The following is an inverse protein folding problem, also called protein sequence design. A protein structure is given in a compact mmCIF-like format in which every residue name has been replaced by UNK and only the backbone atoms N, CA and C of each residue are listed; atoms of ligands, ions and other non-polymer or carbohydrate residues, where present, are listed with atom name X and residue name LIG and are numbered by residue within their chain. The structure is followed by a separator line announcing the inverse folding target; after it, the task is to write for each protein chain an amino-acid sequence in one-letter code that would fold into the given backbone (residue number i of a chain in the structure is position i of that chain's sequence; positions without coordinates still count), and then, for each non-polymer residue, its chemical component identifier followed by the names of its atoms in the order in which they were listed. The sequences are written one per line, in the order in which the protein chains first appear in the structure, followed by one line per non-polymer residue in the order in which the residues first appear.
data_IF_729000772038
#
_entry.id   IF_729000772038
#
_cell.length_a   1.000
_cell.length_b   1.000
_cell.length_c   1.000
_cell.angle_alpha   90.00
_cell.angle_beta   90.00
_cell.angle_gamma   90.00
#
_symmetry.space_group_name_H-M   'P 1'
#
loop_
_entity.id
_entity.type
_entity.pdbx_description
1 polymer ?
#
# COMPACT_ATOMS: atom_id res chain seq x y z
N UNK A 1 16.53 -1.69 -16.82
CA UNK A 1 14.98 -1.73 -17.29
C UNK A 1 14.76 -2.58 -16.07
N UNK A 2 13.59 -2.06 -15.09
CA UNK A 2 13.07 -2.53 -14.13
C UNK A 2 11.58 -2.26 -14.38
N UNK A 3 10.96 -3.52 -14.73
CA UNK A 3 9.38 -3.13 -15.26
C UNK A 3 8.89 -3.07 -13.36
N UNK A 4 8.49 -2.03 -13.45
CA UNK A 4 7.31 -1.29 -12.42
C UNK A 4 5.88 -2.21 -12.89
N UNK A 5 5.50 -3.35 -12.39
CA UNK A 5 4.52 -3.95 -12.93
C UNK A 5 3.23 -3.23 -12.06
N UNK A 6 2.36 -2.32 -13.39
CA UNK A 6 1.43 -2.02 -12.39
C UNK A 6 0.05 -2.92 -11.67
N UNK A 7 0.07 -2.59 -10.71
CA UNK A 7 -0.65 -3.76 -9.82
C UNK A 7 -1.83 -2.81 -9.65
N UNK A 8 -2.85 -3.63 -10.48
CA UNK A 8 -4.19 -2.91 -10.63
C UNK A 8 -5.14 -3.39 -9.42
N UNK A 9 -5.12 -3.32 -8.35
CA UNK A 9 -5.45 -3.67 -7.42
C UNK A 9 -7.27 -3.29 -7.27
N UNK A 10 -8.00 -3.88 -7.18
CA UNK A 10 -9.51 -3.38 -7.92
C UNK A 10 -10.24 -4.53 -5.98
N UNK A 11 -10.58 -3.23 -5.19
CA UNK A 11 -10.81 -3.89 -3.84
C UNK A 11 -12.50 -3.22 -4.05
N UNK A 12 -13.11 -4.39 -4.03
CA UNK A 12 -14.88 -4.41 -3.67
C UNK A 12 -14.71 -4.24 -2.26
N UNK A 13 -14.44 -2.97 -1.38
CA UNK A 13 -14.65 -3.58 0.41
C UNK A 13 -15.66 -2.29 0.12
N UNK A 14 -16.64 -2.15 1.93
CA UNK A 14 -17.27 -1.01 2.29
C UNK A 14 -16.95 0.34 2.79
N UNK A 15 -15.26 0.50 2.48
CA UNK A 15 -14.90 1.66 3.35
C UNK A 15 -13.65 2.06 1.89
N UNK A 16 -14.20 2.65 1.29
CA UNK A 16 -13.32 2.55 -0.25
C UNK A 16 -12.48 4.38 0.11
N UNK A 17 -12.73 5.48 1.00
CA UNK A 17 -12.60 6.61 1.64
C UNK A 17 -10.95 5.94 2.45
N UNK A 18 -10.80 5.25 3.26
CA UNK A 18 -9.75 5.03 3.93
C UNK A 18 -8.93 4.55 3.11
N UNK A 19 -9.40 3.43 2.72
CA UNK A 19 -8.62 2.64 1.81
C UNK A 19 -7.63 3.41 0.60
N UNK A 20 -8.54 4.35 -0.02
CA UNK A 20 -8.08 5.07 -0.88
C UNK A 20 -7.14 5.70 -0.47
N UNK A 21 -7.12 6.51 0.40
CA UNK A 21 -5.84 6.92 1.38
C UNK A 21 -4.69 6.81 1.82
N UNK A 22 -4.80 5.41 2.10
CA UNK A 22 -3.60 4.61 2.13
C UNK A 22 -2.79 4.03 0.99
N UNK A 23 -3.64 3.74 -0.34
CA UNK A 23 -3.51 3.23 -1.19
C UNK A 23 -2.26 4.25 -1.98
N UNK A 24 -3.25 5.49 -1.95
CA UNK A 24 -2.53 7.10 -2.41
C UNK A 24 -1.26 7.37 -1.80
N UNK A 25 -0.93 7.04 -0.43
CA UNK A 25 0.14 7.21 0.21
C UNK A 25 0.92 6.29 -0.35
N UNK A 26 0.64 5.28 -0.52
CA UNK A 26 1.68 3.95 -0.93
C UNK A 26 2.00 3.72 -2.24
N UNK A 27 0.78 4.62 -3.01
CA UNK A 27 1.53 4.89 -4.41
C UNK A 27 2.06 6.18 -4.65
N UNK A 28 2.00 7.02 -3.95
CA UNK A 28 3.42 7.78 -3.43
C UNK A 28 4.72 7.30 -2.80
N UNK A 29 4.82 5.99 -2.49
CA UNK A 29 5.78 5.77 -1.81
C UNK A 29 6.77 4.64 -2.44
N UNK A 30 6.26 4.43 -3.37
CA UNK A 30 6.49 3.35 -4.63
C UNK A 30 7.43 3.47 -5.41
N UNK A 31 7.19 5.04 -6.07
CA UNK A 31 8.33 5.47 -6.92
C UNK A 31 9.74 5.94 -5.81
N UNK A 32 9.40 6.22 -4.55
CA UNK A 32 10.28 7.01 -3.97
C UNK A 32 11.31 5.51 -3.55
N UNK A 33 10.80 4.46 -3.78
CA UNK A 33 11.62 3.00 -3.87
C UNK A 33 11.07 2.73 -1.90
N UNK A 34 10.16 2.46 -2.27
CA UNK A 34 9.14 2.03 -0.69
C UNK A 34 8.34 0.50 -1.69
N UNK A 35 8.36 -0.49 -1.23
CA UNK A 35 8.07 -2.15 -1.26
C UNK A 35 6.67 -2.09 -0.54
N UNK A 36 5.29 -2.24 -1.26
CA UNK A 36 4.47 -2.95 -1.14
C UNK A 36 3.99 -4.22 -0.48
N UNK A 37 3.98 -5.01 1.05
CA UNK A 37 4.36 -5.85 1.03
C UNK A 37 2.46 -6.97 1.73
N UNK A 38 1.75 -6.46 1.87
CA UNK A 38 0.50 -6.92 1.99
C UNK A 38 -0.62 -5.76 2.60
N UNK A 39 -1.89 -5.74 2.00
CA UNK A 39 -2.61 -4.83 2.68
C UNK A 39 -3.48 -5.37 4.08
N UNK A 40 -3.56 -5.27 4.98
CA UNK A 40 -4.45 -6.17 6.19
C UNK A 40 -5.32 -5.05 5.99
N UNK A 41 -6.49 -5.43 5.85
CA UNK A 41 -7.95 -5.54 6.17
C UNK A 41 -8.83 -6.17 6.94
N UNK A 42 -9.25 -5.89 7.90
CA UNK A 42 -10.13 -6.47 8.95
C UNK A 42 -11.37 -5.78 9.25
N UNK A 43 -12.24 -5.48 8.06
CA UNK A 43 -13.23 -4.45 8.27
C UNK A 43 -14.00 -3.34 9.04
N UNK A 44 -12.77 -3.06 10.17
CA UNK A 44 -12.56 -2.08 10.86
C UNK A 44 -11.08 -1.52 10.82
N UNK A 45 -9.89 -1.96 10.86
CA UNK A 45 -8.92 -1.21 10.56
C UNK A 45 -8.45 -1.71 9.44
N UNK A 46 -7.34 -0.87 8.95
CA UNK A 46 -6.68 -0.99 7.58
C UNK A 46 -5.16 -1.05 7.81
N UNK A 47 -4.62 -1.52 7.74
CA UNK A 47 -2.81 -1.67 8.07
C UNK A 47 -1.88 -2.07 6.23
N UNK A 48 -1.15 -1.04 6.29
CA UNK A 48 -0.58 -1.34 4.79
C UNK A 48 1.17 -1.75 5.43
N UNK A 49 1.64 -2.84 5.81
CA UNK A 49 3.51 -2.77 5.56
C UNK A 49 3.93 -2.58 4.79
N UNK A 50 4.69 -1.59 3.99
CA UNK A 50 5.88 -1.38 3.36
C UNK A 50 6.89 -1.61 3.71
N UNK A 51 8.22 -1.41 2.91
CA UNK A 51 9.25 -1.88 3.13
C UNK A 51 9.97 -0.28 2.90
N UNK A 52 10.95 -0.20 2.93
CA UNK A 52 11.69 1.50 3.13
C UNK A 52 12.92 0.66 1.86
N UNK A 53 13.77 1.83 1.13
CA UNK A 53 14.83 1.84 0.56
C UNK A 53 15.43 0.88 1.52
N UNK A 54 15.68 0.73 2.82
CA UNK A 54 16.88 0.53 3.24
C UNK A 54 16.52 -1.14 3.79
N UNK A 55 15.05 -1.56 3.34
CA UNK A 55 14.61 -2.52 3.73
C UNK A 55 13.88 -3.31 5.40
N UNK A 56 13.43 -1.59 5.75
CA UNK A 56 13.02 -1.48 7.64
C UNK A 56 11.58 -1.97 6.69
N UNK A 57 10.71 -2.47 7.95
CA UNK A 57 9.43 -2.28 8.05
C UNK A 57 8.61 -1.55 8.69
N UNK A 58 7.66 -0.43 7.57
CA UNK A 58 6.72 0.17 8.58
C UNK A 58 5.31 0.24 8.25
N UNK A 59 4.91 0.51 9.16
CA UNK A 59 3.25 0.54 8.28
C UNK A 59 2.36 1.65 8.35
N UNK A 60 1.72 1.49 7.45
CA UNK A 60 1.22 2.81 7.54
C UNK A 60 -0.53 2.64 7.44
N UNK A 61 -1.49 3.25 8.46
CA UNK A 61 -2.92 3.35 8.99
C UNK A 61 -3.17 4.17 9.19
#
# INVERSE_FOLDING_TARGET
MSSIKKFQVTFDCAEPERLAALEAECARLVPLGAVHVRTLYDGTDSCIPMLDIEGNEFCID
#
